data_IF_566880131613
#
_entry.id   IF_566880131613
#
_cell.length_a   1.000
_cell.length_b   1.000
_cell.length_c   1.000
_cell.angle_alpha   90.00
_cell.angle_beta   90.00
_cell.angle_gamma   90.00
#
_symmetry.space_group_name_H-M   'P 1'
#
loop_
_entity.id
_entity.type
_entity.pdbx_description
1 polymer ?
#
# COMPACT_ATOMS: atom_id res chain seq x y z
N UNK A 1 -30.62 6.77 -9.41
CA UNK A 1 -30.31 6.39 -7.73
C UNK A 1 -30.33 4.68 -7.78
N UNK A 2 -29.34 3.90 -7.91
CA UNK A 2 -29.14 3.07 -7.39
C UNK A 2 -28.80 2.93 -5.75
N UNK A 3 -29.45 2.32 -4.94
CA UNK A 3 -29.59 1.84 -3.43
C UNK A 3 -28.23 0.85 -3.52
N UNK A 4 -27.08 1.20 -3.12
CA UNK A 4 -26.30 1.07 -2.51
C UNK A 4 -26.93 -0.64 -1.25
N UNK A 5 -26.52 -1.63 -1.97
CA UNK A 5 -27.26 -2.74 -0.90
C UNK A 5 -25.94 -2.97 0.11
N UNK A 6 -26.31 -2.20 1.12
CA UNK A 6 -25.63 -2.30 2.85
C UNK A 6 -25.45 -3.56 2.87
N UNK A 7 -24.46 -4.14 2.84
CA UNK A 7 -23.81 -5.72 3.65
C UNK A 7 -23.69 -5.73 4.97
N UNK A 8 -24.44 -5.77 5.78
CA UNK A 8 -23.87 -5.63 7.47
C UNK A 8 -22.90 -6.83 7.49
N UNK A 9 -23.06 -7.87 7.52
CA UNK A 9 -21.77 -9.25 7.49
C UNK A 9 -20.77 -8.59 7.30
N UNK A 10 -20.54 -8.23 5.90
CA UNK A 10 -19.54 -7.79 5.27
C UNK A 10 -18.72 -6.74 5.48
N UNK A 11 -19.32 -5.83 6.41
CA UNK A 11 -19.06 -4.34 7.33
C UNK A 11 -18.18 -4.83 8.89
N UNK A 12 -18.91 -6.21 9.33
CA UNK A 12 -18.83 -6.52 10.45
C UNK A 12 -16.95 -7.37 9.97
N UNK A 13 -17.13 -7.96 9.16
CA UNK A 13 -16.06 -9.10 8.46
C UNK A 13 -14.93 -8.16 8.53
N UNK A 14 -14.82 -7.21 7.60
CA UNK A 14 -13.80 -6.68 7.16
C UNK A 14 -13.91 -4.92 7.75
N UNK A 15 -12.48 -4.51 8.10
CA UNK A 15 -12.54 -2.99 8.67
C UNK A 15 -12.65 -2.30 7.97
N UNK A 16 -14.00 -1.57 7.28
CA UNK A 16 -14.22 -0.77 6.78
C UNK A 16 -15.09 -0.07 7.59
N UNK A 17 -14.70 1.86 7.38
CA UNK A 17 -15.39 2.70 8.21
C UNK A 17 -16.54 3.29 7.32
N UNK A 18 -17.63 3.28 8.08
CA UNK A 18 -19.23 4.47 6.79
C UNK A 18 -18.75 5.99 6.53
N UNK A 19 -19.25 5.91 5.49
CA UNK A 19 -19.21 6.98 5.02
C UNK A 19 -20.22 8.06 5.00
N UNK A 20 -21.15 7.89 5.81
CA UNK A 20 -22.20 8.15 5.45
C UNK A 20 -22.57 10.03 5.07
N UNK A 21 -21.60 10.70 5.44
CA UNK A 21 -21.49 12.18 5.27
C UNK A 21 -20.45 12.47 3.88
N UNK A 22 -19.78 11.19 3.46
CA UNK A 22 -18.73 11.60 2.13
C UNK A 22 -20.04 11.95 1.14
N UNK A 23 -19.82 13.03 0.32
CA UNK A 23 -19.76 13.32 -0.80
C UNK A 23 -19.08 13.09 -2.33
N UNK A 24 -19.07 12.01 -3.42
CA UNK A 24 -18.75 11.41 -4.03
C UNK A 24 -18.68 11.95 -5.44
N UNK A 25 -18.07 11.35 -5.81
CA UNK A 25 -17.74 12.18 -7.89
C UNK A 25 -18.67 10.83 -8.41
N UNK A 26 -19.32 11.07 -9.21
CA UNK A 26 -20.37 9.78 -9.45
C UNK A 26 -19.09 8.88 -10.37
N UNK A 27 -17.91 8.75 -10.68
CA UNK A 27 -17.55 7.95 -11.13
C UNK A 27 -16.47 7.51 -9.75
N UNK A 28 -16.73 7.73 -8.72
CA UNK A 28 -16.30 6.77 -6.94
C UNK A 28 -17.42 6.10 -6.84
N UNK A 29 -17.04 4.88 -6.33
CA UNK A 29 -17.95 4.28 -5.50
C UNK A 29 -16.80 3.65 -4.13
N UNK A 30 -17.80 3.97 -2.72
CA UNK A 30 -17.07 3.55 -1.87
C UNK A 30 -17.15 1.56 -1.88
N UNK A 31 -16.10 0.80 -1.06
CA UNK A 31 -16.25 -0.40 -1.36
C UNK A 31 -17.21 -1.00 -0.27
N UNK A 32 -18.70 -1.45 -0.28
CA UNK A 32 -19.55 -1.27 0.68
C UNK A 32 -20.02 -2.94 0.94
N UNK A 33 -19.63 -4.31 0.13
CA UNK A 33 -20.02 -5.46 -0.11
C UNK A 33 -18.90 -6.26 -0.74
N UNK A 34 -19.22 -7.38 -0.69
CA UNK A 34 -18.26 -8.79 -1.11
C UNK A 34 -17.80 -8.23 -2.43
N UNK A 35 -18.70 -7.94 -3.54
CA UNK A 35 -18.29 -7.77 -4.90
C UNK A 35 -17.63 -6.55 -5.56
N UNK A 36 -17.91 -5.65 -4.91
CA UNK A 36 -16.82 -4.51 -4.85
C UNK A 36 -15.64 -4.46 -4.08
N UNK A 37 -15.39 -5.66 -3.52
CA UNK A 37 -14.15 -5.76 -2.46
C UNK A 37 -13.27 -6.63 -3.56
N UNK A 38 -14.01 -7.49 -4.03
CA UNK A 38 -13.28 -8.67 -5.18
C UNK A 38 -12.93 -7.48 -6.39
N UNK A 39 -13.71 -6.69 -7.06
CA UNK A 39 -12.92 -5.42 -8.16
C UNK A 39 -12.41 -4.59 -7.59
N UNK A 40 -11.92 -4.69 -5.91
CA UNK A 40 -11.00 -3.59 -5.80
C UNK A 40 -9.78 -4.71 -5.75
N UNK A 41 -9.82 -5.97 -5.39
CA UNK A 41 -8.34 -6.85 -5.64
C UNK A 41 -8.07 -6.86 -7.00
N UNK A 42 -9.05 -7.27 -7.91
CA UNK A 42 -8.55 -7.48 -9.27
C UNK A 42 -8.15 -6.31 -10.19
N UNK A 43 -8.35 -5.39 -10.07
CA UNK A 43 -7.64 -4.12 -10.75
C UNK A 43 -6.51 -4.06 -11.24
N UNK A 44 -5.43 -3.86 -10.43
CA UNK A 44 -4.31 -4.33 -10.98
C UNK A 44 -4.29 -5.25 -11.67
N UNK A 45 -4.54 -6.62 -11.77
CA UNK A 45 -4.41 -7.56 -12.85
C UNK A 45 -5.22 -6.98 -14.27
N UNK A 46 -5.89 -5.83 -14.21
CA UNK A 46 -5.80 -5.27 -15.52
C UNK A 46 -4.84 -4.22 -15.72
N UNK A 47 -4.14 -3.51 -14.94
CA UNK A 47 -3.20 -2.60 -15.14
C UNK A 47 -2.13 -2.96 -15.34
N UNK A 48 -1.24 -4.22 -15.11
CA UNK A 48 -0.36 -4.71 -15.29
C UNK A 48 -0.65 -6.20 -16.20
N UNK A 49 -1.69 -6.38 -16.95
CA UNK A 49 -1.77 -7.49 -17.91
C UNK A 49 -0.91 -7.92 -18.75
N UNK A 50 -0.18 -7.09 -19.04
CA UNK A 50 1.10 -7.04 -20.16
C UNK A 50 2.36 -6.83 -19.57
N UNK A 51 2.71 -6.87 -18.33
CA UNK A 51 3.91 -6.34 -17.88
C UNK A 51 4.59 -7.83 -16.90
N UNK A 52 5.34 -8.16 -17.90
CA UNK A 52 6.43 -9.65 -17.48
C UNK A 52 7.43 -9.62 -15.93
N UNK A 53 6.87 -8.65 -15.24
CA UNK A 53 7.73 -8.23 -14.08
C UNK A 53 6.77 -7.93 -12.98
N UNK A 54 5.26 -7.66 -12.92
CA UNK A 54 4.81 -7.46 -11.84
C UNK A 54 4.35 -8.88 -11.85
N UNK A 55 4.25 -9.11 -10.18
CA UNK A 55 4.00 -10.33 -9.39
C UNK A 55 2.84 -10.04 -8.54
N UNK A 56 1.72 -10.81 -8.90
CA UNK A 56 0.41 -10.74 -8.41
C UNK A 56 0.18 -11.24 -6.99
N UNK A 57 -0.62 -10.11 -6.32
CA UNK A 57 -0.55 -10.50 -4.51
C UNK A 57 -1.51 -11.92 -4.47
N UNK A 58 -1.75 -12.44 -3.45
CA UNK A 58 -2.38 -13.43 -2.99
C UNK A 58 -3.70 -12.95 -2.57
N UNK A 59 -4.67 -13.60 -3.09
CA UNK A 59 -5.97 -13.35 -2.80
C UNK A 59 -6.25 -13.32 -0.97
N UNK A 60 -5.88 -14.33 -0.50
CA UNK A 60 -5.99 -14.89 0.70
C UNK A 60 -4.84 -14.00 1.62
N UNK A 61 -3.88 -13.61 1.28
CA UNK A 61 -2.95 -12.42 1.99
C UNK A 61 -3.35 -10.98 1.96
N UNK A 62 -4.53 -10.51 1.09
CA UNK A 62 -5.03 -9.31 1.01
C UNK A 62 -6.49 -9.50 1.35
N UNK A 63 -7.07 -10.65 1.93
CA UNK A 63 -8.45 -10.88 2.70
C UNK A 63 -7.95 -10.47 4.04
N UNK A 64 -7.15 -11.31 4.17
CA UNK A 64 -6.68 -11.90 6.09
C UNK A 64 -5.86 -10.37 6.09
N UNK A 65 -5.31 -9.59 5.55
CA UNK A 65 -5.24 -8.01 5.89
C UNK A 65 -5.87 -6.92 6.38
N UNK A 66 -7.10 -7.36 5.22
CA UNK A 66 -8.40 -6.32 5.82
C UNK A 66 -9.37 -7.04 6.77
N UNK A 67 -8.97 -8.55 7.17
CA UNK A 67 -10.04 -8.86 8.19
C UNK A 67 -9.54 -7.98 9.61
N UNK A 68 -11.05 -8.19 10.36
CA UNK A 68 -11.27 -7.24 11.03
C UNK A 68 -10.77 -7.96 12.62
N UNK A 69 -10.12 -9.11 12.55
CA UNK A 69 -9.13 -9.88 13.26
C UNK A 69 -7.70 -9.56 13.15
N UNK A 70 -7.54 -8.68 11.95
CA UNK A 70 -5.74 -8.26 11.78
C UNK A 70 -5.53 -7.39 13.20
N UNK A 71 -4.53 -7.41 13.64
CA UNK A 71 -4.11 -6.87 15.07
C UNK A 71 -4.17 -5.04 14.66
N UNK A 72 -3.52 -5.03 13.30
CA UNK A 72 -3.12 -3.58 12.57
C UNK A 72 -4.50 -2.74 12.78
N UNK A 73 -5.59 -3.12 12.60
CA UNK A 73 -6.86 -2.65 12.94
C UNK A 73 -7.57 -2.27 14.11
N UNK A 74 -7.11 -2.38 15.40
CA UNK A 74 -6.90 -2.07 16.60
C UNK A 74 -6.81 -1.14 16.90
N UNK A 75 -5.91 -0.30 15.71
CA UNK A 75 -5.26 1.56 16.29
C UNK A 75 -5.37 1.86 14.75
N UNK A 76 -6.21 1.28 13.70
CA UNK A 76 -6.01 2.28 12.65
C UNK A 76 -7.32 1.95 11.58
N UNK A 77 -7.96 3.07 11.05
CA UNK A 77 -9.42 3.12 10.08
C UNK A 77 -8.58 2.79 8.78
N UNK A 78 -9.57 2.38 8.04
CA UNK A 78 -9.62 2.63 6.49
C UNK A 78 -11.22 3.17 5.59
N UNK A 79 -11.45 3.23 4.60
CA UNK A 79 -12.16 3.78 3.42
C UNK A 79 -11.30 3.25 2.51
N UNK A 80 -11.81 1.89 1.50
CA UNK A 80 -11.93 2.23 -0.12
C UNK A 80 -12.37 2.32 -0.94
N UNK A 81 -12.03 3.29 -2.11
CA UNK A 81 -12.49 3.69 -3.12
C UNK A 81 -12.26 2.88 -4.23
N UNK A 82 -13.10 3.38 -5.18
CA UNK A 82 -13.17 2.47 -6.51
C UNK A 82 -13.62 3.35 -7.90
N UNK A 83 -12.43 3.93 -8.48
CA UNK A 83 -12.97 4.26 -9.92
C UNK A 83 -13.16 3.91 -10.95
N UNK A 84 -14.45 4.15 -11.39
CA UNK A 84 -15.64 3.13 -12.68
C UNK A 84 -15.12 4.40 -14.20
N UNK A 85 -15.18 3.95 -15.10
CA UNK A 85 -14.97 4.15 -16.35
C UNK A 85 -16.37 3.72 -17.12
N UNK A 86 -17.36 4.27 -18.01
CA UNK A 86 -18.63 2.69 -18.43
C UNK A 86 -18.81 1.79 -17.53
N UNK A 87 -18.87 1.84 -16.40
CA UNK A 87 -18.99 0.91 -15.15
C UNK A 87 -18.31 -0.14 -15.43
N UNK A 88 -16.57 0.53 -16.06
CA UNK A 88 -15.46 -0.96 -16.16
C UNK A 88 -14.88 -0.08 -14.91
N UNK A 89 -14.41 -1.15 -13.52
CA UNK A 89 -13.35 -0.45 -12.70
C UNK A 89 -11.92 -0.20 -13.01
N UNK A 90 -11.35 0.77 -12.73
CA UNK A 90 -10.47 1.63 -13.83
C UNK A 90 -9.54 2.10 -13.21
N UNK A 91 -9.97 1.67 -11.83
CA UNK A 91 -8.46 2.35 -10.42
C UNK A 91 -8.93 2.24 -9.09
N UNK A 92 -8.16 2.24 -7.94
CA UNK A 92 -8.20 1.82 -6.70
C UNK A 92 -7.81 2.96 -5.15
N UNK A 93 -8.05 3.08 -4.37
CA UNK A 93 -7.13 3.88 -3.77
C UNK A 93 -7.83 3.28 -2.14
N UNK A 94 -6.84 2.70 -1.10
CA UNK A 94 -7.51 2.64 0.18
C UNK A 94 -6.87 4.17 0.89
N UNK A 95 -7.78 4.98 1.88
CA UNK A 95 -7.30 5.91 2.76
C UNK A 95 -7.35 5.52 4.02
N UNK A 96 -6.08 5.48 4.36
CA UNK A 96 -5.87 4.79 5.92
C UNK A 96 -5.43 5.60 6.77
N UNK A 97 -5.72 5.53 8.28
CA UNK A 97 -5.18 6.18 9.59
C UNK A 97 -4.59 5.35 10.32
N UNK A 98 -3.59 5.24 10.38
CA UNK A 98 -2.74 4.69 11.74
C UNK A 98 -2.53 5.74 12.98
N UNK A 99 -3.20 5.32 14.03
CA UNK A 99 -3.56 6.25 15.36
C UNK A 99 -2.55 6.43 16.02
N UNK A 100 -1.78 5.19 16.09
CA UNK A 100 -0.85 4.41 16.62
C UNK A 100 0.21 5.24 16.16
N UNK A 101 0.64 5.19 15.28
CA UNK A 101 1.69 6.32 14.34
C UNK A 101 1.56 7.63 14.28
N UNK A 102 -0.01 8.33 14.22
CA UNK A 102 -0.09 10.02 14.84
C UNK A 102 0.41 10.23 15.90
N UNK A 103 0.19 9.45 16.98
CA UNK A 103 0.30 9.40 18.07
C UNK A 103 1.79 9.34 18.67
N UNK A 104 2.38 8.14 17.74
CA UNK A 104 4.03 8.31 18.05
C UNK A 104 4.81 9.48 17.47
N UNK A 105 4.72 9.98 16.47
CA UNK A 105 5.06 10.94 15.58
C UNK A 105 4.35 12.53 16.06
N UNK A 106 3.29 12.71 16.79
CA UNK A 106 3.06 14.10 17.47
C UNK A 106 2.41 14.83 16.00
N UNK A 107 2.25 13.82 14.93
CA UNK A 107 1.09 14.76 13.49
C UNK A 107 -0.05 14.04 13.23
N UNK A 108 -0.88 14.68 12.79
CA UNK A 108 -1.95 13.96 11.81
C UNK A 108 -1.77 13.99 10.73
N UNK A 109 -1.21 12.37 10.30
CA UNK A 109 -0.72 12.67 8.99
C UNK A 109 -1.68 10.97 8.96
N UNK A 110 -2.88 11.28 7.69
CA UNK A 110 -3.64 10.15 6.60
C UNK A 110 -2.39 9.90 5.68
N UNK A 111 -2.67 8.43 5.45
CA UNK A 111 -2.26 7.66 4.20
C UNK A 111 -3.11 7.16 3.07
N UNK A 112 -2.64 7.30 2.18
CA UNK A 112 -3.04 6.83 1.13
C UNK A 112 -2.33 5.24 0.66
N UNK A 113 -2.77 4.22 0.28
CA UNK A 113 -2.31 2.84 -0.19
C UNK A 113 -3.31 1.84 -1.03
N UNK A 114 -2.70 0.93 -1.83
CA UNK A 114 -3.37 0.30 -2.68
C UNK A 114 -3.70 0.76 -3.41
N UNK A 115 -2.88 1.84 -4.24
CA UNK A 115 -3.59 2.95 -5.04
C UNK A 115 -3.23 2.29 -6.71
N UNK A 116 -3.87 2.10 -7.22
CA UNK A 116 -4.09 1.71 -8.86
C UNK A 116 -4.98 2.49 -9.56
N UNK A 117 -4.50 2.36 -10.84
CA UNK A 117 -5.20 3.65 -11.35
C UNK A 117 -4.53 3.48 -13.26
N UNK A 118 -5.41 3.12 -14.29
CA UNK A 118 -5.10 3.25 -15.85
C UNK A 118 -4.52 4.56 -16.18
N UNK A 119 -3.52 4.50 -16.96
CA UNK A 119 -3.19 5.75 -17.74
C UNK A 119 -3.97 7.12 -18.11
N UNK A 120 -4.57 7.42 -16.83
CA UNK A 120 -5.84 8.81 -17.04
C UNK A 120 -5.52 9.43 -15.69
N UNK A 121 -5.17 10.65 -15.79
CA UNK A 121 -4.51 11.38 -14.71
C UNK A 121 -5.81 12.17 -13.97
N UNK A 122 -6.98 12.03 -15.16
CA UNK A 122 -8.56 11.94 -14.30
C UNK A 122 -8.71 11.12 -13.12
N UNK A 123 -9.06 10.27 -13.15
CA UNK A 123 -9.07 8.91 -12.75
C UNK A 123 -8.24 9.23 -11.27
N UNK A 124 -6.55 9.39 -11.67
CA UNK A 124 -5.87 8.97 -10.35
C UNK A 124 -6.45 10.57 -9.66
N UNK A 125 -6.68 11.76 -9.84
CA UNK A 125 -7.06 12.95 -9.08
C UNK A 125 -8.33 12.49 -8.62
N UNK A 126 -9.27 12.11 -8.73
CA UNK A 126 -9.90 11.86 -8.29
C UNK A 126 -10.38 10.76 -7.46
N UNK A 127 -9.23 9.73 -7.36
CA UNK A 127 -9.07 8.95 -6.48
C UNK A 127 -8.56 9.37 -4.94
N UNK A 128 -7.72 10.32 -5.35
CA UNK A 128 -6.76 10.74 -4.55
C UNK A 128 -7.71 12.24 -3.43
N UNK A 129 -7.95 12.64 -3.97
CA UNK A 129 -9.28 13.58 -3.69
C UNK A 129 -10.31 13.41 -2.74
N UNK A 130 -10.57 11.98 -2.94
CA UNK A 130 -11.51 11.05 -2.33
C UNK A 130 -10.88 10.75 -1.15
N UNK A 131 -9.42 10.31 -1.18
CA UNK A 131 -9.08 9.82 -0.10
C UNK A 131 -8.87 11.20 1.16
N UNK A 132 -8.66 12.04 -0.18
CA UNK A 132 -7.71 13.61 0.93
C UNK A 132 -9.28 13.79 2.11
N UNK A 133 -10.75 13.93 1.14
CA UNK A 133 -11.85 14.20 1.60
C UNK A 133 -12.21 13.41 3.04
N UNK A 134 -11.68 12.07 2.63
CA UNK A 134 -12.19 11.47 3.76
C UNK A 134 -10.98 10.90 5.21
N UNK A 135 -10.19 11.43 4.25
CA UNK A 135 -9.13 11.81 5.46
C UNK A 135 -9.20 13.57 7.01
N UNK A 136 -9.89 14.46 5.47
CA UNK A 136 -9.94 15.69 6.28
C UNK A 136 -11.02 15.75 7.13
N UNK A 137 -12.24 15.16 6.84
CA UNK A 137 -13.12 14.51 7.63
C UNK A 137 -12.95 13.98 9.48
N UNK A 138 -11.51 13.44 9.21
CA UNK A 138 -10.87 12.74 10.31
C UNK A 138 -9.71 13.22 11.13
N UNK A 139 -9.77 15.06 10.56
CA UNK A 139 -8.57 15.75 11.28
C UNK A 139 -7.48 15.40 10.90
N UNK A 140 -7.39 14.46 9.55
CA UNK A 140 -5.93 14.22 9.08
C UNK A 140 -5.70 15.47 8.40
N UNK A 141 -4.34 16.16 8.30
CA UNK A 141 -3.92 17.38 7.58
C UNK A 141 -2.88 17.14 6.88
N UNK A 142 -2.53 16.04 6.29
CA UNK A 142 -1.75 15.89 5.80
C UNK A 142 -1.88 13.98 4.96
N UNK A 143 -2.06 14.58 3.15
CA UNK A 143 -1.95 13.04 2.87
C UNK A 143 -0.82 12.48 2.55
N UNK A 144 -0.12 11.29 2.85
CA UNK A 144 1.14 10.73 2.43
C UNK A 144 0.87 9.18 2.11
N UNK A 145 1.95 8.90 1.28
CA UNK A 145 1.42 7.53 0.21
C UNK A 145 2.66 7.07 -1.41
N UNK A 146 2.42 6.37 -1.78
CA UNK A 146 1.92 5.05 -0.79
C UNK A 146 2.08 4.34 0.15
N UNK A 147 1.60 3.91 1.14
CA UNK A 147 1.69 2.92 2.29
C UNK A 147 0.62 2.26 2.21
N UNK A 148 0.65 0.59 2.60
CA UNK A 148 -0.24 -0.68 1.80
C UNK A 148 -1.16 -0.81 3.45
N UNK A 149 -1.00 0.04 4.20
CA UNK A 149 -1.37 -0.08 6.12
C UNK A 149 -0.30 -0.13 6.95
N UNK A 150 0.92 -0.99 6.41
CA UNK A 150 2.05 -1.42 6.54
C UNK A 150 3.54 -1.30 5.74
N UNK A 151 4.89 -0.86 5.93
CA UNK A 151 5.17 -0.99 5.31
C UNK A 151 5.88 -2.55 4.78
N UNK A 152 5.74 -2.82 5.11
CA UNK A 152 6.03 -4.89 4.91
C UNK A 152 4.90 -5.18 3.56
N UNK A 153 3.53 -4.40 3.95
CA UNK A 153 2.60 -5.06 2.53
C UNK A 153 3.04 -4.01 1.23
N UNK A 154 3.27 -3.16 1.44
CA UNK A 154 4.46 -2.07 -0.04
C UNK A 154 4.15 -0.41 0.63
N UNK A 155 5.00 -0.10 0.07
CA UNK A 155 5.38 1.55 0.77
C UNK A 155 6.21 1.77 -0.55
N UNK A 156 5.48 3.07 -1.31
CA UNK A 156 6.40 4.00 -1.93
C UNK A 156 5.88 3.45 -3.88
N UNK A 157 6.20 4.81 -4.51
CA UNK A 157 6.00 4.12 -6.44
C UNK A 157 7.44 3.72 -6.55
N UNK A 158 7.41 3.13 -7.65
CA UNK A 158 8.76 2.28 -8.10
C UNK A 158 9.30 3.56 -8.62
N UNK A 159 10.50 4.43 -8.05
CA UNK A 159 11.39 5.17 -9.31
C UNK A 159 12.18 4.78 -9.74
N UNK A 160 12.81 3.54 -9.77
CA UNK A 160 13.84 3.18 -10.70
C UNK A 160 13.98 1.58 -11.08
N UNK A 161 13.99 0.57 -12.18
CA UNK A 161 14.11 -0.41 -11.89
C UNK A 161 12.66 -1.09 -12.44
N UNK A 162 12.27 -0.67 -13.55
CA UNK A 162 10.51 -0.89 -14.04
C UNK A 162 10.83 -2.37 -15.02
N UNK A 163 12.46 -2.53 -15.38
CA UNK A 163 12.70 -3.78 -16.27
C UNK A 163 13.73 -4.86 -15.10
N UNK A 164 13.20 -4.88 -13.65
CA UNK A 164 13.46 -6.07 -13.03
C UNK A 164 12.48 -6.44 -11.99
N UNK A 165 12.59 -8.00 -11.76
CA UNK A 165 11.38 -8.21 -10.57
C UNK A 165 11.23 -7.51 -9.46
N UNK A 166 10.31 -7.49 -8.90
CA UNK A 166 10.37 -7.25 -7.47
C UNK A 166 11.20 -7.86 -6.38
N UNK A 167 11.93 -7.34 -5.89
CA UNK A 167 12.23 -8.41 -4.45
C UNK A 167 11.28 -8.51 -3.47
N UNK A 168 11.57 -9.54 -2.55
CA UNK A 168 10.22 -9.65 -0.94
C UNK A 168 10.42 -8.16 -0.49
N UNK A 169 9.29 -7.84 0.10
CA UNK A 169 8.76 -6.32 0.40
C UNK A 169 8.65 -5.15 -0.33
N UNK A 170 9.35 -5.32 -1.93
CA UNK A 170 9.16 -4.28 -2.73
C UNK A 170 8.02 -3.77 -3.86
N UNK A 171 7.69 -3.25 -3.68
CA UNK A 171 6.73 -2.23 -4.22
C UNK A 171 6.70 -2.21 -5.92
N UNK A 172 6.15 -2.20 -6.41
CA UNK A 172 6.13 -2.47 -7.82
C UNK A 172 4.79 -1.46 -8.57
N UNK A 173 5.24 -0.18 -9.17
CA UNK A 173 4.04 0.09 -9.74
C UNK A 173 4.18 0.84 -11.41
N UNK A 174 3.61 1.10 -12.29
CA UNK A 174 4.07 1.89 -13.86
C UNK A 174 4.56 2.58 -13.31
N UNK A 175 5.15 3.32 -14.13
CA UNK A 175 6.27 4.54 -14.78
C UNK A 175 5.21 5.72 -14.43
N UNK A 176 4.01 5.43 -15.08
CA UNK A 176 2.88 6.95 -14.99
C UNK A 176 2.61 7.53 -13.82
N UNK A 177 2.87 6.87 -12.75
CA UNK A 177 2.63 6.96 -11.25
C UNK A 177 3.12 8.08 -10.97
N UNK A 178 4.55 8.32 -11.24
CA UNK A 178 5.01 9.52 -10.20
C UNK A 178 4.76 10.61 -11.14
N UNK A 179 4.53 10.80 -12.66
CA UNK A 179 4.52 11.43 -13.20
C UNK A 179 2.59 12.20 -12.58
N UNK A 180 1.85 11.59 -12.26
CA UNK A 180 0.59 11.56 -11.53
C UNK A 180 0.46 12.37 -10.38
N UNK A 181 1.77 11.50 -9.83
CA UNK A 181 2.05 12.10 -8.47
C UNK A 181 2.67 13.66 -8.12
N UNK A 182 3.65 13.72 -9.48
CA UNK A 182 3.93 15.22 -9.68
C UNK A 182 3.20 16.27 -10.11
N UNK A 183 1.94 15.75 -10.72
CA UNK A 183 0.88 16.85 -11.56
C UNK A 183 -0.13 16.95 -10.52
N UNK A 184 -0.15 16.28 -9.38
CA UNK A 184 -1.11 16.39 -8.31
C UNK A 184 -0.41 17.04 -7.00
N UNK A 185 0.72 17.66 -7.44
CA UNK A 185 1.73 18.60 -6.67
C UNK A 185 2.14 17.84 -5.25
N UNK A 186 2.23 16.32 -5.02
CA UNK A 186 2.70 15.51 -4.46
C UNK A 186 4.32 16.13 -4.63
N UNK A 187 4.59 15.71 -3.34
CA UNK A 187 6.39 15.99 -2.75
C UNK A 187 6.88 14.80 -2.49
N UNK A 188 8.17 14.69 -2.74
CA UNK A 188 9.45 13.48 -2.10
C UNK A 188 9.05 13.45 -1.29
N UNK A 189 8.96 11.81 0.24
CA UNK A 189 8.67 12.32 1.70
C UNK A 189 9.95 11.55 1.74
N UNK A 190 10.33 10.29 1.31
CA UNK A 190 11.75 9.82 1.54
C UNK A 190 11.82 8.59 0.10
N UNK A 191 13.43 8.72 0.37
CA UNK A 191 14.09 7.02 -0.85
C UNK A 191 14.16 5.73 -0.13
N UNK A 192 12.96 4.70 -1.04
CA UNK A 192 13.69 3.54 -0.42
C UNK A 192 14.53 2.51 -1.22
N UNK A 193 15.87 2.46 -0.96
CA UNK A 193 16.47 1.35 -1.91
C UNK A 193 16.64 -0.01 -1.15
N UNK A 194 16.43 -0.76 -2.47
CA UNK A 194 16.84 -2.33 -2.67
C UNK A 194 17.97 -2.60 -3.27
N UNK A 195 18.86 -3.80 -2.51
CA UNK A 195 20.16 -4.21 -2.39
C UNK A 195 19.81 -5.46 -3.10
N UNK A 196 20.08 -5.68 -4.32
CA UNK A 196 20.59 -7.17 -4.80
C UNK A 196 21.98 -7.70 -4.67
N UNK A 197 22.21 -8.86 -3.56
CA UNK A 197 23.21 -9.48 -3.67
C UNK A 197 23.13 -10.89 -4.04
N UNK A 198 24.12 -11.28 -5.24
CA UNK A 198 24.79 -12.78 -5.17
C UNK A 198 25.22 -13.29 -4.41
N UNK A 199 24.62 -14.09 -4.13
CA UNK A 199 24.87 -14.51 -2.44
C UNK A 199 25.93 -15.81 -3.21
N UNK A 200 26.06 -16.64 -4.43
CA UNK A 200 26.69 -16.90 -5.18
C UNK A 200 28.25 -16.91 -5.05
N UNK A 201 28.18 -15.24 -5.27
CA UNK A 201 29.80 -14.85 -5.53
C UNK A 201 30.46 -14.50 -4.25
N UNK A 202 31.57 -14.33 -4.25
CA UNK A 202 32.55 -13.65 -3.19
C UNK A 202 31.74 -12.25 -2.53
N UNK A 203 31.61 -11.64 -1.47
CA UNK A 203 31.36 -10.77 -0.93
C UNK A 203 32.11 -9.67 -1.62
N UNK A 204 31.89 -8.06 -1.74
CA UNK A 204 33.09 -7.46 -1.72
C UNK A 204 34.10 -7.43 -0.62
N UNK A 205 35.34 -7.19 -0.58
CA UNK A 205 36.03 -7.09 -0.09
C UNK A 205 36.03 -5.95 1.14
N UNK A 206 35.21 -4.65 0.91
CA UNK A 206 35.09 -3.77 1.65
C UNK A 206 33.97 -3.92 2.53
N UNK A 207 33.31 -4.89 2.66
CA UNK A 207 31.74 -5.65 3.21
C UNK A 207 32.65 -6.43 4.01
N UNK A 208 33.60 -7.35 4.13
CA UNK A 208 34.30 -8.33 4.87
C UNK A 208 35.38 -7.38 5.96
N UNK A 209 35.67 -6.00 5.19
CA UNK A 209 36.88 -5.15 6.11
C UNK A 209 35.21 -4.18 7.16
N UNK A 210 34.94 -4.04 6.63
CA UNK A 210 33.99 -3.43 7.26
C UNK A 210 33.10 -4.32 8.64
N UNK A 211 32.69 -5.99 8.29
CA UNK A 211 32.43 -6.70 9.04
C UNK A 211 33.33 -7.09 10.42
N UNK A 212 34.57 -6.98 10.16
CA UNK A 212 35.86 -7.64 10.60
C UNK A 212 35.81 -6.10 11.83
N UNK A 213 35.73 -5.02 11.35
CA UNK A 213 35.96 -3.51 12.02
C UNK A 213 34.66 -3.84 12.86
N UNK A 214 33.76 -4.10 12.76
CA UNK A 214 32.29 -4.12 13.78
C UNK A 214 32.91 -5.30 14.60
N UNK A 215 33.11 -6.36 14.65
CA UNK A 215 33.43 -7.55 15.47
C UNK A 215 34.50 -6.86 16.50
N UNK A 216 35.83 -5.96 15.84
CA UNK A 216 36.39 -5.63 17.02
C UNK A 216 36.34 -4.71 17.68
N UNK A 217 34.85 -3.79 17.60
CA UNK A 217 34.35 -2.93 18.69
C UNK A 217 33.27 -3.44 19.55
N UNK A 218 33.35 -5.29 19.40
CA UNK A 218 32.96 -5.58 20.80
C UNK A 218 31.29 -6.28 19.93
N UNK A 219 31.28 -6.32 18.90
CA UNK A 219 30.04 -6.51 17.70
C UNK A 219 29.73 -8.24 17.94
N UNK A 220 29.19 -9.28 18.31
CA UNK A 220 29.68 -10.52 18.06
C UNK A 220 28.17 -10.75 16.89
N UNK A 221 29.54 -10.72 15.53
CA UNK A 221 28.24 -11.69 14.49
C UNK A 221 28.29 -12.91 14.74
N UNK A 222 26.70 -13.73 14.17
CA UNK A 222 26.43 -14.55 14.26
C UNK A 222 25.91 -15.06 13.20
N UNK A 223 26.18 -16.56 12.77
CA UNK A 223 26.05 -17.03 11.55
C UNK A 223 24.28 -17.17 11.59
N UNK A 224 23.64 -16.79 10.65
CA UNK A 224 22.19 -16.92 10.70
C UNK A 224 21.83 -18.59 10.69
N UNK A 225 21.11 -19.36 11.86
CA UNK A 225 20.71 -20.51 12.32
C UNK A 225 19.14 -20.53 12.23
N UNK A 226 18.57 -21.24 11.48
CA UNK A 226 16.94 -21.03 11.44
C UNK A 226 16.30 -22.37 12.48
N UNK A 227 17.39 -23.13 12.94
CA UNK A 227 17.01 -24.13 14.03
C UNK A 227 16.80 -23.62 15.39
N UNK A 228 17.75 -22.47 15.50
CA UNK A 228 17.99 -21.72 16.85
C UNK A 228 16.92 -21.13 17.55
N UNK A 229 15.94 -20.84 16.42
CA UNK A 229 14.51 -19.82 16.62
C UNK A 229 13.07 -20.73 17.29
N UNK A 230 13.84 -22.31 17.34
CA UNK A 230 12.79 -23.62 17.61
C UNK A 230 13.43 -23.53 19.56
N UNK A 231 12.31 -22.69 20.37
CA UNK A 231 12.45 -22.84 21.77
C UNK A 231 11.95 -24.39 21.83
N UNK A 232 12.48 -25.39 22.40
CA UNK A 232 11.98 -26.44 23.49
C UNK A 232 11.06 -25.53 24.17
#
# INVERSE_FOLDING_TARGET
MHCLSHDSRFNSTYSFQKTSNLDLDDQISIVSNKNDFKDFFHIPYTIYQQNPYWVPPFYKEFKDFFHSSNPFWNHAETALFIAYKNNQPVGRIAAIIDYLYCKHIGRNIGFFGFFECINDFTYAKKLWQTAEKWLSLKNMTCLQGPIDGRIDNGCGFLYQGFNLQPSLLSTYSPKYYLSFAEKYKMKKARDQITYYIDLTKSLAKELEKKATKSAQSGVRIRRFNRFRTIKN
#
